data_IF_379648521345
#
_entry.id   IF_379648521345
#
_cell.length_a   1.000
_cell.length_b   1.000
_cell.length_c   1.000
_cell.angle_alpha   90.00
_cell.angle_beta   90.00
_cell.angle_gamma   90.00
#
_symmetry.space_group_name_H-M   'P 1'
#
loop_
_entity.id
_entity.type
_entity.pdbx_description
1 polymer ?
#
# COMPACT_ATOMS: atom_id res chain seq x y z
N UNK A 1 -18.23 28.32 40.31
CA UNK A 1 -17.00 27.75 40.57
C UNK A 1 -16.94 27.28 39.48
N UNK A 2 -15.82 27.48 38.04
CA UNK A 2 -15.32 26.69 37.00
C UNK A 2 -14.38 26.39 37.74
N UNK A 3 -14.22 25.02 37.17
CA UNK A 3 -13.03 24.27 37.64
C UNK A 3 -11.78 23.91 36.27
N UNK A 4 -10.86 25.16 35.95
CA UNK A 4 -9.94 25.23 35.02
C UNK A 4 -9.69 23.67 34.82
N UNK A 5 -9.89 22.81 33.43
CA UNK A 5 -9.12 22.05 32.94
C UNK A 5 -8.08 22.16 31.88
N UNK A 6 -6.62 22.67 32.04
CA UNK A 6 -5.66 22.50 30.78
C UNK A 6 -6.22 22.02 29.56
N UNK A 7 -6.22 22.93 28.52
CA UNK A 7 -6.43 22.60 27.37
C UNK A 7 -5.00 22.12 26.72
N UNK A 8 -4.45 21.26 26.90
CA UNK A 8 -2.98 20.73 26.10
C UNK A 8 -2.68 19.14 25.94
N UNK A 9 -3.98 18.76 25.84
CA UNK A 9 -4.52 17.24 25.14
C UNK A 9 -4.37 16.90 24.22
N UNK A 10 -4.27 17.68 22.97
CA UNK A 10 -4.38 18.01 21.56
C UNK A 10 -3.70 17.27 20.84
N UNK A 11 -3.49 15.84 20.68
CA UNK A 11 -3.32 15.39 19.85
C UNK A 11 -1.58 15.14 19.56
N UNK A 12 -0.84 14.78 20.34
CA UNK A 12 0.95 14.53 20.30
C UNK A 12 1.37 12.89 19.70
N UNK A 13 1.61 12.80 18.73
CA UNK A 13 1.49 11.55 18.03
C UNK A 13 2.57 11.19 18.97
N UNK A 14 3.47 11.25 19.29
CA UNK A 14 4.43 10.67 20.18
C UNK A 14 4.30 10.13 21.61
N UNK A 15 2.77 10.94 22.33
CA UNK A 15 2.19 10.56 23.63
C UNK A 15 1.67 8.93 23.39
N UNK A 16 1.13 8.52 22.03
CA UNK A 16 0.41 7.39 21.63
C UNK A 16 1.33 6.09 20.87
N UNK A 17 2.53 6.49 20.40
CA UNK A 17 3.84 5.47 21.02
C UNK A 17 4.22 5.25 22.12
N UNK A 18 4.54 6.07 22.90
CA UNK A 18 4.89 5.84 23.81
C UNK A 18 3.75 4.57 24.58
N UNK A 19 2.55 4.69 24.66
CA UNK A 19 1.61 4.19 25.26
C UNK A 19 1.05 2.63 24.64
N UNK A 20 1.53 2.69 23.10
CA UNK A 20 1.56 1.49 22.32
C UNK A 20 2.88 0.83 22.40
N UNK A 21 3.99 1.08 22.95
CA UNK A 21 5.19 0.78 22.78
C UNK A 21 5.39 0.37 24.48
N UNK A 22 4.66 0.68 25.58
CA UNK A 22 4.37 0.33 26.87
C UNK A 22 3.37 -1.04 26.88
N UNK A 23 1.94 -0.99 25.76
CA UNK A 23 1.72 -2.35 25.81
C UNK A 23 2.47 -3.59 25.21
N UNK A 24 2.69 -3.13 24.47
CA UNK A 24 4.02 -4.33 23.56
C UNK A 24 4.46 -4.65 24.25
N UNK A 25 5.34 -4.15 25.11
CA UNK A 25 6.59 -4.41 25.54
C UNK A 25 6.23 -5.39 27.07
N UNK A 26 4.82 -5.07 27.86
CA UNK A 26 4.45 -6.04 28.87
C UNK A 26 4.10 -7.24 28.18
N UNK A 27 3.49 -7.40 27.26
CA UNK A 27 2.92 -8.45 26.53
C UNK A 27 3.89 -9.59 25.68
N UNK A 28 5.18 -8.49 25.15
CA UNK A 28 6.21 -9.60 25.13
C UNK A 28 7.01 -10.15 26.63
N UNK A 29 7.55 -9.72 27.17
CA UNK A 29 8.13 -9.50 28.33
C UNK A 29 7.57 -11.10 28.86
N UNK A 30 6.11 -11.29 28.94
CA UNK A 30 5.91 -12.34 29.34
C UNK A 30 5.74 -13.76 28.46
N UNK A 31 6.60 -13.62 27.52
CA UNK A 31 6.35 -14.77 26.23
C UNK A 31 7.68 -15.34 26.32
N UNK A 32 8.71 -14.57 26.67
CA UNK A 32 9.92 -14.90 26.59
C UNK A 32 11.12 -15.04 27.40
N UNK A 33 11.05 -14.71 28.60
CA UNK A 33 11.84 -14.89 30.05
C UNK A 33 13.67 -14.44 29.97
N UNK A 34 13.65 -13.75 28.57
CA UNK A 34 15.05 -12.72 28.20
C UNK A 34 14.99 -11.67 28.51
N UNK A 35 15.91 -11.11 29.47
CA UNK A 35 16.42 -9.78 29.08
C UNK A 35 16.98 -8.94 27.81
N UNK A 36 15.67 -8.95 26.86
CA UNK A 36 16.46 -8.23 25.61
C UNK A 36 16.56 -6.51 25.79
N UNK A 37 17.76 -6.18 25.56
CA UNK A 37 18.07 -4.71 25.68
C UNK A 37 17.87 -4.05 24.83
N UNK A 38 17.41 -2.34 25.72
CA UNK A 38 16.59 -1.73 25.03
C UNK A 38 16.86 -1.78 23.34
N UNK A 39 17.86 -1.65 23.09
CA UNK A 39 18.29 -1.73 21.76
C UNK A 39 18.01 -2.49 20.50
N UNK A 40 18.39 -3.39 21.67
CA UNK A 40 17.92 -5.24 20.31
C UNK A 40 16.32 -5.46 20.52
N UNK A 41 15.59 -4.55 21.32
CA UNK A 41 14.12 -4.25 21.41
C UNK A 41 13.43 -3.18 20.17
N UNK A 42 14.39 -2.52 20.54
CA UNK A 42 14.56 -1.42 19.35
C UNK A 42 15.01 -1.69 18.11
N UNK A 43 15.95 -2.48 17.57
CA UNK A 43 16.17 -3.20 16.11
C UNK A 43 14.83 -3.66 15.92
N UNK A 44 14.47 -4.99 16.72
CA UNK A 44 13.10 -5.52 16.21
C UNK A 44 12.28 -4.97 16.46
N UNK A 45 11.83 -4.47 16.90
CA UNK A 45 10.58 -3.32 16.55
C UNK A 45 10.91 -2.44 15.39
N UNK A 46 11.40 -1.98 15.19
CA UNK A 46 12.48 -0.95 13.95
C UNK A 46 12.19 -1.95 12.52
N UNK A 47 12.34 -3.32 12.86
CA UNK A 47 12.17 -4.47 11.99
C UNK A 47 10.94 -4.89 11.57
N UNK A 48 10.22 -5.18 12.54
CA UNK A 48 8.67 -5.35 12.41
C UNK A 48 7.89 -4.48 12.14
N UNK A 49 8.18 -3.20 12.59
CA UNK A 49 7.57 -1.61 12.15
C UNK A 49 7.52 -1.46 10.63
N UNK A 50 9.01 -1.88 10.34
CA UNK A 50 9.42 -1.33 8.94
C UNK A 50 8.67 -2.61 7.64
N UNK A 51 8.28 -3.43 8.29
CA UNK A 51 7.82 -4.34 7.37
C UNK A 51 6.08 -4.12 7.54
N UNK A 52 5.06 -3.34 8.14
CA UNK A 52 4.19 -3.06 8.18
C UNK A 52 3.44 -1.85 7.82
N UNK A 53 4.70 -0.48 7.44
CA UNK A 53 4.32 0.77 7.45
C UNK A 53 5.06 1.48 6.86
N UNK A 54 5.06 1.25 5.27
CA UNK A 54 6.14 1.69 3.97
C UNK A 54 5.35 1.33 2.66
N UNK A 55 3.96 1.09 2.14
CA UNK A 55 3.11 1.52 1.27
C UNK A 55 2.38 2.23 1.23
N UNK A 56 1.74 3.28 2.28
CA UNK A 56 0.23 4.02 2.18
C UNK A 56 0.80 5.44 2.45
N UNK A 57 0.27 5.78 0.83
CA UNK A 57 0.61 7.03 0.54
C UNK A 57 -0.30 8.08 0.51
N UNK A 58 -0.13 9.32 0.73
CA UNK A 58 -1.35 10.48 0.95
C UNK A 58 -1.22 11.84 -0.31
N UNK A 59 -1.49 12.06 -1.63
CA UNK A 59 -0.65 12.98 -2.15
C UNK A 59 -1.87 13.88 -2.71
N UNK A 60 -2.11 15.19 -2.55
CA UNK A 60 -2.82 16.03 -3.02
C UNK A 60 -3.05 15.80 -4.92
N UNK A 61 -4.74 16.09 -5.01
CA UNK A 61 -4.54 15.91 -6.21
C UNK A 61 -5.72 16.95 -7.17
N UNK A 62 -5.46 17.88 -7.75
CA UNK A 62 -5.70 18.36 -8.46
C UNK A 62 -7.00 18.53 -9.69
N UNK A 63 -8.37 18.50 -9.54
CA UNK A 63 -9.58 18.25 -10.07
C UNK A 63 -9.95 19.37 -10.90
N UNK A 64 -9.55 19.64 -12.38
CA UNK A 64 -10.08 20.58 -13.10
C UNK A 64 -11.68 20.23 -13.70
N UNK A 65 -12.62 20.81 -14.43
CA UNK A 65 -13.87 20.62 -14.38
C UNK A 65 -13.70 21.20 -15.98
N UNK A 66 -13.98 19.99 -16.92
CA UNK A 66 -14.13 20.26 -18.26
C UNK A 66 -15.57 20.08 -18.54
N UNK A 67 -15.66 20.62 -20.06
CA UNK A 67 -17.26 20.72 -20.73
C UNK A 67 -17.70 18.42 -20.54
N UNK A 68 -16.59 17.89 -21.00
CA UNK A 68 -17.04 16.32 -20.86
C UNK A 68 -16.43 15.36 -19.59
N UNK A 69 -16.05 16.07 -19.13
CA UNK A 69 -15.81 15.16 -17.74
C UNK A 69 -14.57 15.86 -16.67
N UNK A 70 -13.84 15.40 -16.04
CA UNK A 70 -12.94 15.69 -15.40
C UNK A 70 -11.29 15.84 -15.54
N UNK A 71 -10.32 16.41 -15.58
CA UNK A 71 -8.92 16.11 -15.80
C UNK A 71 -8.46 16.26 -14.26
N UNK A 72 -7.46 15.17 -14.29
CA UNK A 72 -6.98 14.77 -12.23
C UNK A 72 -5.36 14.92 -12.58
N UNK A 73 -4.44 15.66 -12.15
CA UNK A 73 -3.38 16.02 -11.85
C UNK A 73 -2.68 16.16 -10.62
N UNK A 74 -1.58 15.10 -10.15
CA UNK A 74 -0.61 15.56 -8.92
C UNK A 74 0.75 16.46 -9.44
N UNK A 75 0.57 17.34 -8.72
CA UNK A 75 1.39 18.72 -9.52
C UNK A 75 2.65 17.78 -8.15
N UNK A 76 2.97 17.20 -7.38
CA UNK A 76 3.85 16.21 -6.71
C UNK A 76 4.78 15.19 -7.35
N UNK A 77 4.04 14.64 -8.40
CA UNK A 77 4.40 13.51 -9.02
C UNK A 77 4.77 14.39 -10.78
N UNK A 78 5.60 13.91 -11.40
CA UNK A 78 6.22 13.82 -12.34
C UNK A 78 5.16 13.10 -13.42
N UNK A 79 4.42 13.27 -14.46
CA UNK A 79 4.16 11.91 -15.47
C UNK A 79 2.66 11.64 -14.53
N UNK A 80 1.54 11.85 -13.44
CA UNK A 80 0.42 11.44 -13.19
C UNK A 80 -0.24 12.26 -13.45
N UNK A 81 -1.10 11.89 -14.76
CA UNK A 81 -2.27 12.70 -15.37
C UNK A 81 -3.24 11.94 -15.95
N UNK A 82 -4.94 11.62 -15.34
CA UNK A 82 -5.49 11.40 -15.94
C UNK A 82 -7.31 12.01 -16.21
N UNK A 83 -7.81 11.01 -16.44
CA UNK A 83 -9.81 11.93 -17.13
C UNK A 83 -10.17 11.06 -16.37
N UNK A 84 -11.67 11.19 -16.23
CA UNK A 84 -13.12 10.68 -15.99
C UNK A 84 -14.05 11.28 -16.36
N UNK A 85 -14.92 10.25 -17.02
CA UNK A 85 -16.19 11.61 -17.55
C UNK A 85 -17.17 11.94 -16.57
N UNK A 86 -16.70 10.47 -15.51
CA UNK A 86 -17.45 11.24 -14.01
C UNK A 86 -16.74 11.59 -12.71
N UNK A 87 -17.48 12.20 -11.93
CA UNK A 87 -16.25 12.84 -11.07
C UNK A 87 -15.72 11.39 -10.38
N UNK A 88 -16.52 10.50 -9.75
CA UNK A 88 -16.80 8.88 -8.97
C UNK A 88 -15.39 8.41 -10.61
N UNK A 89 -15.30 8.19 -11.85
CA UNK A 89 -14.32 7.68 -12.52
C UNK A 89 -13.00 8.49 -12.25
N UNK A 90 -13.09 9.61 -12.52
CA UNK A 90 -11.88 10.52 -12.13
C UNK A 90 -11.52 10.02 -10.86
N UNK A 91 -12.24 10.22 -9.65
CA UNK A 91 -11.32 9.22 -8.71
C UNK A 91 -10.72 8.13 -8.82
N UNK A 92 -11.39 7.07 -9.31
CA UNK A 92 -11.03 5.70 -9.23
C UNK A 92 -9.63 5.82 -10.29
N UNK A 93 -9.69 7.10 -11.23
CA UNK A 93 -8.63 6.60 -12.17
C UNK A 93 -7.21 7.33 -11.44
N UNK A 94 -7.62 8.56 -10.55
CA UNK A 94 -6.61 9.04 -10.08
C UNK A 94 -5.84 8.10 -8.95
N UNK A 95 -6.51 7.66 -8.54
CA UNK A 95 -6.35 6.31 -7.11
C UNK A 95 -5.58 5.43 -8.23
N UNK A 96 -5.88 5.07 -9.21
CA UNK A 96 -4.93 3.71 -10.12
C UNK A 96 -3.62 4.59 -10.87
N UNK A 97 -3.70 5.76 -11.65
CA UNK A 97 -2.72 6.67 -11.78
C UNK A 97 -2.05 6.24 -10.75
N UNK A 98 -1.82 7.54 -9.30
CA UNK A 98 -0.99 7.51 -8.19
C UNK A 98 -0.53 5.92 -8.22
N UNK A 99 -0.97 5.02 -7.77
CA UNK A 99 -0.36 3.42 -7.46
C UNK A 99 0.36 3.44 -8.20
N UNK A 100 0.13 3.23 -9.67
CA UNK A 100 0.98 3.07 -10.88
C UNK A 100 2.70 3.49 -10.89
N UNK A 101 2.44 5.02 -10.57
CA UNK A 101 3.25 5.94 -10.44
C UNK A 101 4.19 5.66 -9.30
N UNK A 102 3.64 5.75 -8.31
CA UNK A 102 4.15 5.42 -6.87
C UNK A 102 5.46 4.33 -6.87
N UNK A 103 4.58 2.58 -7.75
CA UNK A 103 5.19 1.16 -7.89
C UNK A 103 6.35 1.39 -8.84
N UNK A 104 6.54 2.63 -9.74
CA UNK A 104 7.00 3.04 -10.91
C UNK A 104 8.71 3.08 -10.22
N UNK A 105 8.42 4.28 -9.01
CA UNK A 105 9.45 5.38 -8.65
C UNK A 105 9.98 4.23 -7.77
N UNK A 106 9.23 3.40 -6.77
CA UNK A 106 9.47 2.16 -5.89
C UNK A 106 10.50 1.15 -6.81
N UNK A 107 9.91 0.49 -7.67
CA UNK A 107 10.73 -0.27 -8.73
C UNK A 107 11.94 0.11 -9.65
N UNK A 108 11.92 1.18 -9.65
CA UNK A 108 13.39 2.12 -10.16
C UNK A 108 14.39 2.54 -9.22
N UNK A 109 13.83 2.60 -7.53
CA UNK A 109 14.45 2.69 -6.77
C UNK A 109 14.86 4.06 -6.59
N UNK A 110 14.29 4.80 -7.01
CA UNK A 110 14.22 6.52 -6.94
C UNK A 110 14.15 7.12 -5.46
N UNK A 111 14.30 8.28 -5.11
CA UNK A 111 13.52 8.93 -4.14
C UNK A 111 11.81 9.46 -4.70
N UNK A 112 10.95 9.15 -3.95
CA UNK A 112 9.42 10.04 -4.16
C UNK A 112 9.36 11.01 -3.13
N UNK A 113 8.89 11.81 -4.26
CA UNK A 113 9.19 13.39 -3.36
C UNK A 113 7.92 13.02 -2.57
N UNK A 114 7.91 14.41 -1.39
CA UNK A 114 7.03 14.21 -0.34
C UNK A 114 5.77 14.79 -1.07
N UNK A 115 4.51 14.77 -0.24
CA UNK A 115 3.47 15.09 -0.78
C UNK A 115 3.17 16.77 -0.45
N UNK A 116 2.75 17.52 -1.60
CA UNK A 116 2.63 18.76 -0.50
C UNK A 116 1.66 18.76 0.03
N UNK A 117 1.58 19.69 0.96
CA UNK A 117 -0.15 20.17 1.80
C UNK A 117 -0.92 20.82 0.93
N UNK A 118 -2.40 20.15 1.02
CA UNK A 118 -3.08 20.75 0.25
C UNK A 118 -3.32 22.32 0.40
N UNK A 119 -3.28 22.85 1.35
CA UNK A 119 -3.20 24.42 1.45
C UNK A 119 -2.47 25.37 0.37
N UNK A 120 -1.41 24.54 0.14
CA UNK A 120 -0.59 25.34 -1.01
C UNK A 120 -0.39 24.82 -2.67
N UNK A 121 -1.16 23.86 -2.51
CA UNK A 121 -1.78 23.92 -3.99
C UNK A 121 -2.22 24.64 -4.53
N UNK A 122 -1.81 25.98 -5.58
CA UNK A 122 -2.89 26.62 -6.35
C UNK A 122 -3.96 25.99 -6.97
N UNK A 123 -5.46 26.45 -6.93
CA UNK A 123 -6.82 25.71 -7.29
C UNK A 123 -7.45 27.45 -7.54
N UNK A 124 -8.01 27.15 -9.66
CA UNK A 124 -8.72 28.25 -10.23
C UNK A 124 -10.07 27.73 -9.75
N UNK A 125 -10.72 28.83 -10.13
CA UNK A 125 -12.31 28.91 -9.69
C UNK A 125 -13.44 27.14 -10.32
N UNK A 126 -12.56 26.76 -11.54
CA UNK A 126 -12.97 25.49 -11.85
C UNK A 126 -12.07 24.22 -11.33
N UNK A 127 -11.33 24.49 -10.65
CA UNK A 127 -10.67 23.35 -9.87
C UNK A 127 -10.53 23.24 -8.29
N UNK A 128 -10.95 21.87 -8.04
CA UNK A 128 -10.16 21.53 -6.63
C UNK A 128 -9.75 20.46 -6.46
N UNK A 129 -9.15 20.57 -5.20
CA UNK A 129 -8.27 19.56 -4.59
C UNK A 129 -8.75 19.12 -3.75
N UNK A 130 -8.50 17.45 -3.79
CA UNK A 130 -8.67 16.09 -3.11
C UNK A 130 -7.48 15.78 -2.71
N UNK A 131 -7.44 14.64 -1.31
CA UNK A 131 -6.95 13.87 -0.69
C UNK A 131 -6.76 12.67 -1.61
N UNK A 132 -5.89 11.89 -2.14
CA UNK A 132 -5.76 10.58 -2.71
C UNK A 132 -5.12 9.51 -2.14
N UNK A 133 -5.82 8.84 -0.74
CA UNK A 133 -4.94 7.72 -0.47
C UNK A 133 -4.52 6.69 -1.53
N UNK A 134 -3.27 5.98 -1.43
CA UNK A 134 -2.43 5.25 -2.31
C UNK A 134 -2.39 3.79 -1.14
N UNK A 135 -2.53 2.40 -1.66
CA UNK A 135 -1.56 1.65 -0.90
C UNK A 135 -0.86 0.57 -2.36
N UNK A 136 0.64 1.00 -2.37
CA UNK A 136 1.46 0.47 -3.06
C UNK A 136 1.37 -1.42 -3.17
N UNK A 137 1.57 -1.78 -1.97
CA UNK A 137 1.36 -2.63 -1.22
C UNK A 137 0.30 -3.79 -2.01
N UNK A 138 -0.80 -3.46 -1.37
CA UNK A 138 -1.99 -3.57 -1.79
C UNK A 138 -2.33 -3.79 -3.56
N UNK A 139 -1.74 -2.40 -4.22
CA UNK A 139 -2.01 -2.07 -5.51
C UNK A 139 -0.92 -3.41 -6.14
N UNK A 140 0.59 -3.79 -5.30
CA UNK A 140 1.12 -4.64 -5.88
C UNK A 140 0.33 -6.21 -5.36
N UNK A 141 0.08 -6.37 -4.85
CA UNK A 141 -0.64 -7.72 -4.59
C UNK A 141 -1.86 -7.68 -5.83
N UNK A 142 -2.73 -6.82 -5.89
CA UNK A 142 -4.04 -6.98 -6.90
C UNK A 142 -3.12 -7.36 -8.71
N UNK A 143 -1.97 -6.46 -8.45
CA UNK A 143 -1.48 -7.22 -9.80
C UNK A 143 -0.83 -8.28 -9.78
N UNK A 144 0.19 -8.48 -8.98
CA UNK A 144 0.64 -9.67 -8.96
C UNK A 144 -0.42 -11.27 -9.11
N UNK A 145 -1.32 -11.05 -8.48
CA UNK A 145 -2.27 -11.85 -8.62
C UNK A 145 -3.17 -12.67 -10.22
N UNK A 146 -2.56 -11.70 -10.86
CA UNK A 146 -2.40 -12.24 -12.76
C UNK A 146 -2.02 -13.33 -12.90
N UNK A 147 -2.71 -14.15 -13.36
CA UNK A 147 -2.04 -15.44 -13.59
C UNK A 147 -1.42 -15.44 -15.22
N UNK A 148 -0.11 -15.35 -14.35
CA UNK A 148 1.04 -15.84 -15.91
C UNK A 148 0.49 -17.33 -16.54
N UNK A 149 0.73 -17.36 -17.66
CA UNK A 149 0.46 -18.59 -18.50
C UNK A 149 2.24 -18.68 -19.02
N UNK A 150 2.20 -20.02 -18.47
CA UNK A 150 3.64 -20.80 -18.68
C UNK A 150 3.29 -21.88 -19.79
N UNK A 151 4.30 -21.68 -20.48
CA UNK A 151 4.43 -23.46 -21.25
C UNK A 151 5.50 -24.19 -20.87
N UNK A 152 4.94 -25.57 -20.94
CA UNK A 152 5.79 -26.70 -19.73
C UNK A 152 5.59 -27.66 -20.77
N UNK A 153 6.75 -28.89 -20.81
CA UNK A 153 6.91 -30.28 -21.22
C UNK A 153 6.69 -30.76 -20.22
N UNK A 154 5.82 -31.58 -20.54
CA UNK A 154 5.84 -33.10 -19.98
C UNK A 154 5.88 -34.54 -20.71
N UNK A 155 6.08 -35.31 -20.15
CA UNK A 155 5.83 -36.96 -20.82
C UNK A 155 4.61 -37.12 -21.08
N UNK A 156 4.15 -37.63 -21.98
CA UNK A 156 3.30 -38.04 -22.74
C UNK A 156 1.87 -38.71 -21.85
N UNK A 157 2.40 -40.48 -21.28
CA UNK A 157 2.02 -40.83 -20.33
C UNK A 157 1.37 -40.38 -18.67
N UNK A 158 1.92 -39.03 -18.38
CA UNK A 158 1.72 -38.23 -17.93
C UNK A 158 0.49 -37.21 -17.99
N UNK A 159 0.32 -37.00 -19.08
CA UNK A 159 -0.40 -35.85 -19.46
C UNK A 159 -1.67 -36.71 -19.93
N UNK A 160 -1.53 -38.06 -20.17
CA UNK A 160 -2.56 -39.04 -20.93
C UNK A 160 -3.37 -39.46 -19.49
N UNK A 161 -2.62 -39.70 -18.58
CA UNK A 161 -3.03 -40.32 -16.93
C UNK A 161 -3.75 -38.96 -16.08
N UNK A 162 -3.13 -37.39 -16.31
CA UNK A 162 -3.86 -36.79 -15.88
C UNK A 162 -4.92 -35.74 -16.23
N UNK A 163 -5.16 -36.22 -17.64
CA UNK A 163 -6.37 -35.64 -18.41
C UNK A 163 -7.30 -37.05 -17.99
N UNK A 164 -7.15 -38.54 -18.06
CA UNK A 164 -7.83 -39.46 -17.53
C UNK A 164 -8.76 -39.11 -16.18
N UNK A 165 -7.89 -38.28 -15.29
CA UNK A 165 -7.88 -37.89 -14.09
C UNK A 165 -8.50 -36.78 -13.49
N UNK A 166 -8.86 -35.81 -15.23
CA UNK A 166 -9.68 -34.88 -14.74
C UNK A 166 -9.27 -34.15 -14.18
N UNK A 167 -7.73 -33.61 -14.09
CA UNK A 167 -6.61 -32.90 -13.38
C UNK A 167 -6.78 -31.27 -14.10
N UNK A 168 -6.78 -30.25 -13.03
CA UNK A 168 -6.51 -28.87 -13.89
C UNK A 168 -4.84 -28.50 -13.68
N UNK A 169 -4.58 -28.87 -14.59
CA UNK A 169 -2.40 -28.93 -14.94
C UNK A 169 -1.74 -27.44 -14.35
N UNK A 170 -3.00 -26.10 -14.25
CA UNK A 170 -2.56 -24.97 -13.71
C UNK A 170 -2.49 -25.41 -12.22
N UNK A 171 -3.81 -25.58 -11.91
CA UNK A 171 -3.85 -25.73 -10.34
C UNK A 171 -3.18 -26.42 -9.64
N UNK A 172 -2.64 -27.89 -9.88
CA UNK A 172 -1.64 -28.79 -9.37
C UNK A 172 -0.57 -27.97 -9.62
N UNK A 173 0.31 -27.25 -10.40
CA UNK A 173 1.23 -26.50 -10.49
C UNK A 173 1.37 -25.56 -9.77
N UNK A 174 0.23 -24.64 -9.33
CA UNK A 174 0.06 -23.70 -8.15
C UNK A 174 0.80 -24.22 -7.06
N UNK A 175 -0.31 -25.48 -6.47
CA UNK A 175 -0.09 -26.36 -5.90
C UNK A 175 1.43 -26.77 -4.86
N UNK A 176 1.92 -27.52 -6.12
CA UNK A 176 3.32 -27.56 -6.20
C UNK A 176 4.14 -26.58 -5.68
N UNK A 177 4.02 -25.64 -6.11
CA UNK A 177 4.76 -24.43 -6.01
C UNK A 177 4.59 -23.73 -4.90
N UNK A 178 3.69 -23.40 -4.31
CA UNK A 178 3.12 -23.35 -3.19
C UNK A 178 4.41 -23.89 -1.82
N UNK A 179 3.83 -25.64 -2.10
CA UNK A 179 4.24 -26.48 -1.24
C UNK A 179 5.84 -26.39 -1.06
N UNK A 180 6.51 -26.56 -2.51
CA UNK A 180 8.18 -26.12 -2.75
C UNK A 180 8.61 -24.66 -2.00
N UNK A 181 7.87 -23.60 -2.03
CA UNK A 181 8.32 -22.26 -1.42
C UNK A 181 7.62 -22.48 -0.29
N UNK A 182 7.11 -23.03 0.35
CA UNK A 182 6.76 -22.96 1.86
C UNK A 182 5.53 -21.74 2.00
N UNK A 183 4.90 -21.83 0.99
CA UNK A 183 3.51 -20.70 0.64
C UNK A 183 2.36 -21.53 1.12
N UNK A 184 1.93 -20.32 1.93
CA UNK A 184 0.19 -21.43 2.98
C UNK A 184 -0.73 -20.53 1.43
#
# INVERSE_FOLDING_TARGET
MVLSHNREDILHPKALWQRAYEKDRAEYSDRCGAEISPTQLQCFIQTILRRQYMANYIYPAVFTEEENGYSVNFPDLDGAYTCGKTLSEALSMAEDVLSLTLVDYEDRKEEIPDPSPIKSVPSDANEFVSLIPCDTEKYRRLMKNQAVKKTLSIPEWLNEAATAAGLNFSQVLQEALKLKLNLR
#
